data_IF_680832057560
#
_entry.id   IF_680832057560
#
_cell.length_a   1.000
_cell.length_b   1.000
_cell.length_c   1.000
_cell.angle_alpha   90.00
_cell.angle_beta   90.00
_cell.angle_gamma   90.00
#
_symmetry.space_group_name_H-M   'P 1'
#
loop_
_entity.id
_entity.type
_entity.pdbx_description
1 polymer ?
#
# COMPACT_ATOMS: atom_id res chain seq x y z
N UNK A 1 4.68 17.52 1.29
CA UNK A 1 4.94 16.68 -0.03
C UNK A 1 3.73 15.64 0.54
N UNK A 2 3.10 15.15 -0.56
CA UNK A 2 2.22 14.20 -0.24
C UNK A 2 2.41 12.70 -0.73
N UNK A 3 2.90 11.66 -0.12
CA UNK A 3 2.91 10.36 -0.53
C UNK A 3 2.09 9.14 -0.04
N UNK A 4 2.03 8.29 -1.07
CA UNK A 4 1.16 7.30 -0.47
C UNK A 4 1.62 6.24 -0.78
N UNK A 5 2.23 5.21 0.16
CA UNK A 5 2.76 3.69 0.89
C UNK A 5 1.97 2.73 0.32
N UNK A 6 1.89 1.89 -0.65
CA UNK A 6 1.04 0.42 -0.73
C UNK A 6 1.92 -0.29 -0.45
N UNK A 7 0.94 -1.25 -0.28
CA UNK A 7 1.33 -2.98 -0.01
C UNK A 7 0.48 -3.44 -0.54
N UNK A 8 0.97 -3.87 -1.88
CA UNK A 8 -0.21 -4.52 -3.13
C UNK A 8 -0.18 -6.18 -2.42
N UNK A 9 -1.40 -6.58 -2.90
CA UNK A 9 -1.77 -8.11 -2.05
C UNK A 9 -2.15 -8.87 -3.06
N UNK A 10 -1.41 -9.77 -3.87
CA UNK A 10 -1.80 -10.58 -4.92
C UNK A 10 -3.38 -11.45 -4.71
N UNK A 11 -3.52 -12.13 -5.56
CA UNK A 11 -4.72 -13.38 -5.10
C UNK A 11 -4.86 -14.40 -3.86
N UNK A 12 -3.43 -14.52 -3.41
CA UNK A 12 -3.37 -15.26 -2.18
C UNK A 12 -3.89 -14.81 -0.89
N UNK A 13 -3.72 -13.57 -0.65
CA UNK A 13 -4.17 -12.27 0.49
C UNK A 13 -5.41 -11.55 0.06
N UNK A 14 -6.40 -12.62 -0.44
CA UNK A 14 -7.70 -11.54 -0.69
C UNK A 14 -8.33 -11.27 0.63
N UNK A 15 -8.76 -9.98 0.69
CA UNK A 15 -10.10 -9.09 1.41
C UNK A 15 -10.90 -9.64 0.81
N UNK A 16 -11.71 -9.97 -0.45
CA UNK A 16 -12.46 -10.50 -1.06
C UNK A 16 -13.45 -11.78 -0.68
N UNK A 17 -12.84 -12.47 -0.18
CA UNK A 17 -12.99 -14.09 -0.23
C UNK A 17 -12.35 -14.55 1.32
N UNK A 18 -13.57 -15.76 1.63
CA UNK A 18 -13.55 -16.83 2.98
C UNK A 18 -14.30 -16.07 4.03
N UNK A 19 -14.25 -17.01 5.33
CA UNK A 19 -14.77 -16.59 6.56
C UNK A 19 -14.55 -15.27 6.67
N UNK A 20 -12.94 -14.49 6.78
CA UNK A 20 -13.26 -13.10 7.06
C UNK A 20 -12.44 -12.60 5.75
N UNK A 21 -13.61 -11.16 5.58
CA UNK A 21 -13.39 -10.33 4.89
C UNK A 21 -12.38 -9.33 4.54
N UNK A 22 -11.48 -9.48 6.03
CA UNK A 22 -10.33 -8.46 6.30
C UNK A 22 -9.14 -9.63 6.92
N UNK A 23 -8.45 -9.60 6.49
CA UNK A 23 -6.91 -9.71 7.17
C UNK A 23 -6.97 -9.17 8.51
N UNK A 24 -6.91 -9.73 9.28
CA UNK A 24 -7.42 -9.69 10.58
C UNK A 24 -5.74 -8.59 11.35
N UNK A 25 -5.15 -9.02 10.59
CA UNK A 25 -3.87 -8.05 11.10
C UNK A 25 -3.33 -7.01 10.95
N UNK A 26 -2.82 -6.58 11.57
CA UNK A 26 -2.43 -4.92 11.98
C UNK A 26 -1.49 -4.87 10.69
N UNK A 27 -1.33 -3.16 10.16
CA UNK A 27 -0.50 -2.64 9.50
C UNK A 27 0.50 -3.30 8.98
N UNK A 28 1.51 -3.63 7.80
CA UNK A 28 3.02 -3.97 7.78
C UNK A 28 3.43 -3.01 8.53
N UNK A 29 4.68 -3.18 9.28
CA UNK A 29 5.41 -2.42 10.56
C UNK A 29 6.36 -2.05 9.15
N UNK A 30 6.59 -2.53 7.74
CA UNK A 30 7.20 -1.81 6.60
C UNK A 30 6.85 -0.62 6.73
N UNK A 31 5.36 -0.28 6.22
CA UNK A 31 5.21 1.10 5.50
C UNK A 31 4.74 1.68 6.84
N UNK A 32 5.10 1.76 8.12
CA UNK A 32 5.16 2.84 9.47
C UNK A 32 5.75 2.97 9.77
N UNK A 33 6.89 2.05 9.91
CA UNK A 33 8.17 2.02 10.19
C UNK A 33 8.78 3.16 8.96
N UNK A 34 8.85 3.07 7.89
CA UNK A 34 9.50 4.15 6.50
C UNK A 34 8.43 5.47 7.01
N UNK A 35 7.40 5.48 7.39
CA UNK A 35 6.99 6.77 7.43
C UNK A 35 7.65 7.46 8.50
N UNK A 36 8.33 6.61 9.73
CA UNK A 36 8.29 7.25 10.65
C UNK A 36 9.94 7.27 10.60
N UNK A 37 10.54 7.11 9.74
CA UNK A 37 12.10 7.35 9.48
C UNK A 37 12.16 8.48 8.60
N UNK A 38 11.15 8.99 8.05
CA UNK A 38 11.27 9.81 7.39
C UNK A 38 11.80 11.62 8.14
N UNK A 39 12.53 12.58 7.31
CA UNK A 39 13.02 13.68 7.74
C UNK A 39 12.03 14.26 7.97
N UNK A 40 11.54 15.06 9.44
CA UNK A 40 10.51 16.13 9.75
C UNK A 40 10.58 17.34 8.63
N UNK A 41 12.08 17.84 8.45
CA UNK A 41 12.22 19.13 7.71
C UNK A 41 11.46 18.77 6.14
N UNK A 42 10.88 18.07 5.66
CA UNK A 42 10.42 17.56 4.37
C UNK A 42 8.75 17.83 4.54
N UNK A 43 8.10 18.13 5.48
CA UNK A 43 6.85 18.26 6.04
C UNK A 43 5.85 17.22 4.85
N UNK A 44 5.96 15.78 5.30
CA UNK A 44 5.50 14.85 4.39
C UNK A 44 4.07 14.04 4.88
N UNK A 45 3.03 14.62 4.11
CA UNK A 45 1.79 13.46 4.56
C UNK A 45 1.74 12.56 4.16
N UNK A 46 1.94 11.32 4.76
CA UNK A 46 1.27 10.29 4.34
C UNK A 46 0.22 9.47 4.04
N UNK A 47 -0.13 8.57 3.38
CA UNK A 47 -1.31 7.57 3.04
C UNK A 47 -1.00 6.75 2.82
N UNK A 48 -1.61 5.62 3.92
CA UNK A 48 -0.71 3.88 3.54
C UNK A 48 -1.81 3.48 3.66
N UNK A 49 -1.88 2.55 2.61
CA UNK A 49 -2.63 1.92 2.20
C UNK A 49 -2.04 0.05 1.97
N UNK A 50 -2.90 -0.72 2.78
CA UNK A 50 -2.77 -2.26 2.66
C UNK A 50 -3.64 -3.29 1.86
N UNK A 51 -3.37 -3.71 0.85
CA UNK A 51 -4.83 -4.71 0.36
C UNK A 51 -4.76 -5.11 0.83
N UNK A 52 -4.14 -6.38 2.15
CA UNK A 52 -4.87 -7.19 2.67
C UNK A 52 -5.80 -6.50 3.68
N UNK A 53 -6.01 -5.53 3.65
CA UNK A 53 -6.82 -4.84 4.40
C UNK A 53 -8.21 -4.35 4.05
N UNK A 54 -8.16 -3.34 2.75
CA UNK A 54 -8.88 -2.83 2.29
C UNK A 54 -8.61 -2.20 1.11
N UNK A 55 -9.03 -2.35 -0.50
CA UNK A 55 -8.61 -1.87 -1.40
C UNK A 55 -8.25 -0.47 -1.91
N UNK A 56 -7.11 -1.07 -2.71
CA UNK A 56 -6.13 0.43 -2.90
C UNK A 56 -7.45 1.08 -3.95
N UNK A 57 -7.54 2.58 -2.89
CA UNK A 57 -8.48 3.95 -3.94
C UNK A 57 -7.66 3.77 -5.11
N UNK A 58 -7.95 4.03 -6.31
CA UNK A 58 -7.76 4.38 -7.66
C UNK A 58 -7.74 5.52 -8.30
N UNK A 59 -7.82 6.40 -7.22
CA UNK A 59 -8.08 7.77 -7.86
C UNK A 59 -7.53 8.98 -6.77
N UNK A 60 -6.77 8.24 -6.36
CA UNK A 60 -5.28 8.49 -5.36
C UNK A 60 -4.57 10.05 -5.96
N UNK A 61 -4.63 11.15 -4.57
CA UNK A 61 -4.00 12.39 -4.89
C UNK A 61 -2.37 12.09 -4.28
N UNK A 62 -1.25 11.83 -4.86
CA UNK A 62 0.02 11.89 -4.53
C UNK A 62 0.81 12.51 -5.09
N UNK A 63 1.93 13.28 -4.67
CA UNK A 63 2.93 13.40 -5.65
C UNK A 63 3.97 12.36 -5.46
N UNK A 64 4.40 11.17 -4.93
CA UNK A 64 4.83 10.36 -4.86
C UNK A 64 4.19 8.74 -4.67
N UNK A 65 4.39 8.05 -4.62
CA UNK A 65 3.82 6.56 -4.68
C UNK A 65 4.90 5.80 -4.61
N UNK A 66 4.83 4.97 -3.44
CA UNK A 66 5.88 4.06 -2.81
C UNK A 66 5.16 2.43 -3.29
N UNK A 67 5.60 1.52 -3.53
CA UNK A 67 5.02 0.06 -3.08
C UNK A 67 6.18 -0.97 -2.45
N UNK A 68 5.76 -1.47 -1.45
CA UNK A 68 6.36 -2.31 -1.15
C UNK A 68 6.23 -4.24 -1.60
N UNK A 69 7.36 -4.64 -2.44
CA UNK A 69 6.93 -5.69 -2.71
C UNK A 69 7.39 -6.96 -2.97
N UNK A 70 6.51 -7.68 -2.71
CA UNK A 70 7.35 -9.02 -2.89
C UNK A 70 6.94 -10.06 -3.99
N UNK A 71 8.02 -11.21 -4.31
CA UNK A 71 7.56 -11.70 -5.78
C UNK A 71 6.05 -12.33 -6.31
N UNK A 72 4.95 -12.72 -5.28
CA UNK A 72 3.97 -13.13 -5.39
C UNK A 72 3.15 -11.68 -5.52
N UNK A 73 3.55 -10.70 -4.80
CA UNK A 73 2.60 -9.18 -5.45
C UNK A 73 3.05 -8.87 -6.11
N UNK A 74 4.06 -9.10 -7.26
CA UNK A 74 4.70 -8.48 -8.39
C UNK A 74 3.58 -8.06 -9.45
N UNK A 75 3.08 -9.23 -9.91
CA UNK A 75 1.78 -8.79 -10.69
C UNK A 75 1.00 -7.96 -10.42
N UNK A 76 0.10 -7.88 -9.69
CA UNK A 76 -0.47 -6.88 -8.68
C UNK A 76 0.41 -5.37 -8.49
N UNK A 77 1.45 -5.18 -8.46
CA UNK A 77 2.11 -4.23 -8.40
C UNK A 77 2.38 -3.36 -9.73
N UNK A 78 2.41 -4.38 -10.47
CA UNK A 78 2.71 -3.56 -12.22
C UNK A 78 1.23 -3.52 -12.43
N UNK A 79 0.02 -3.77 -12.62
CA UNK A 79 -1.11 -3.28 -12.43
C UNK A 79 -1.32 -2.04 -12.17
N UNK A 80 -1.30 -1.43 -10.51
CA UNK A 80 -1.13 -0.74 -9.66
C UNK A 80 -0.36 0.68 -10.52
N UNK A 81 1.26 0.38 -10.55
CA UNK A 81 2.33 0.93 -11.32
C UNK A 81 1.77 1.57 -12.81
N UNK A 82 0.88 0.72 -13.44
CA UNK A 82 0.66 0.90 -14.69
C UNK A 82 -0.93 2.27 -14.42
N UNK A 83 -1.79 1.58 -13.95
CA UNK A 83 -2.75 2.97 -13.16
C UNK A 83 -2.41 4.06 -13.03
N UNK A 84 -1.24 4.10 -12.06
CA UNK A 84 -0.93 5.43 -11.71
C UNK A 84 0.09 6.05 -12.53
N UNK A 85 1.38 5.91 -13.44
CA UNK A 85 1.39 6.43 -14.44
C UNK A 85 1.56 7.55 -15.42
#
# INVERSE_FOLDING_TARGET
MKIALLSPKGPLYRNRGGIFKKSLRYQPLTLTTLAALAPAELDITFALHDEGTADVPLDLEADLIGLTVLTGSSVRAYELSAHFR
#
